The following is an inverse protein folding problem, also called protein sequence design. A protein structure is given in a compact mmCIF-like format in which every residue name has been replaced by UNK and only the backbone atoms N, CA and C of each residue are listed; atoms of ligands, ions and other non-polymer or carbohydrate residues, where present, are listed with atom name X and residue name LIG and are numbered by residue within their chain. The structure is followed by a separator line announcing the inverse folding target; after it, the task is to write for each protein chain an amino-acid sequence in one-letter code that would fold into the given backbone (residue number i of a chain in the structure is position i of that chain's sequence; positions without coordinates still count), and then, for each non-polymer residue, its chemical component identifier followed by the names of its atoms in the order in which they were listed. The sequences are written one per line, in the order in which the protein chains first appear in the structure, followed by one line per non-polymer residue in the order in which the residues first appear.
data_IF_839294852314
#
_entry.id   IF_839294852314
#
_cell.length_a   1.000
_cell.length_b   1.000
_cell.length_c   1.000
_cell.angle_alpha   90.00
_cell.angle_beta   90.00
_cell.angle_gamma   90.00
#
_symmetry.space_group_name_H-M   'P 1'
#
loop_
_entity.id
_entity.type
_entity.pdbx_description
1 polymer ?
#
# COMPACT_ATOMS: atom_id res chain seq x y z
N UNK A 1 59.99 -34.66 37.64
CA UNK A 1 60.18 -34.29 36.10
C UNK A 1 58.10 -34.69 36.05
N UNK A 2 57.08 -33.74 36.20
CA UNK A 2 55.70 -34.15 36.13
C UNK A 2 55.10 -33.87 35.00
N UNK A 3 54.96 -34.84 33.70
CA UNK A 3 54.28 -34.44 32.41
C UNK A 3 52.84 -33.76 33.21
N UNK A 4 52.32 -32.41 32.42
CA UNK A 4 50.89 -32.12 32.12
C UNK A 4 50.23 -32.53 31.01
N UNK A 5 49.41 -33.56 30.82
CA UNK A 5 48.42 -33.93 30.08
C UNK A 5 47.56 -32.57 29.88
N UNK A 6 47.61 -32.09 28.35
CA UNK A 6 46.39 -30.62 28.06
C UNK A 6 45.29 -31.88 27.25
N UNK A 7 44.46 -31.90 27.66
CA UNK A 7 42.98 -32.17 27.08
C UNK A 7 42.57 -31.21 26.19
N UNK A 8 42.30 -31.49 24.97
CA UNK A 8 42.00 -30.32 24.31
C UNK A 8 40.59 -31.17 23.59
N UNK A 9 39.59 -29.87 24.36
CA UNK A 9 38.13 -30.34 23.84
C UNK A 9 38.19 -29.31 22.54
N UNK A 10 37.72 -30.21 21.29
CA UNK A 10 36.66 -29.45 20.21
C UNK A 10 35.14 -29.74 20.65
N UNK A 11 34.73 -28.18 20.75
CA UNK A 11 33.83 -28.34 20.90
C UNK A 11 33.37 -27.97 19.09
N UNK A 12 32.62 -29.25 18.68
CA UNK A 12 31.32 -29.10 17.40
C UNK A 12 30.22 -28.28 17.64
N UNK A 13 30.14 -27.08 16.81
CA UNK A 13 29.58 -26.27 16.74
C UNK A 13 28.24 -26.89 15.56
N UNK A 14 27.20 -27.11 15.68
CA UNK A 14 26.24 -27.88 15.05
C UNK A 14 25.47 -26.38 14.31
N UNK A 15 26.19 -25.76 12.88
CA UNK A 15 25.22 -25.07 12.41
C UNK A 15 23.99 -25.59 11.59
N UNK A 16 22.36 -25.11 13.15
CA UNK A 16 21.62 -25.92 12.52
C UNK A 16 20.91 -24.64 11.01
N UNK A 17 20.79 -25.61 10.43
CA UNK A 17 20.30 -24.97 8.97
C UNK A 17 18.64 -24.92 8.88
N UNK A 18 18.56 -23.46 9.47
CA UNK A 18 17.24 -22.78 9.30
C UNK A 18 17.02 -22.82 7.97
N UNK A 19 16.02 -23.94 7.69
CA UNK A 19 15.30 -23.84 6.23
C UNK A 19 14.01 -23.09 6.89
N UNK A 20 14.35 -22.08 5.81
CA UNK A 20 13.04 -21.07 5.98
C UNK A 20 12.15 -21.89 4.85
N UNK A 21 10.89 -22.22 5.57
CA UNK A 21 9.80 -22.58 5.08
C UNK A 21 9.34 -22.18 3.80
N UNK A 22 8.83 -22.45 2.57
CA UNK A 22 8.30 -21.32 1.51
C UNK A 22 7.45 -20.47 1.77
N UNK A 23 7.32 -19.27 1.72
CA UNK A 23 6.18 -18.51 2.28
C UNK A 23 4.91 -19.26 1.50
N UNK A 24 3.97 -19.63 2.02
CA UNK A 24 2.73 -19.56 1.58
C UNK A 24 2.27 -19.00 0.21
N UNK A 25 1.74 -19.08 -0.68
CA UNK A 25 1.23 -18.18 -1.85
C UNK A 25 0.17 -17.00 -1.53
N UNK A 26 0.23 -16.26 -1.20
CA UNK A 26 -0.96 -15.05 -1.14
C UNK A 26 -2.23 -15.52 -1.55
N UNK A 27 -3.48 -15.26 -0.53
CA UNK A 27 -4.81 -16.02 -0.66
C UNK A 27 -4.83 -14.92 -2.12
N UNK A 28 -5.73 -15.85 -3.15
CA UNK A 28 -6.14 -15.47 -4.25
C UNK A 28 -7.37 -13.74 -4.12
N UNK A 29 -7.07 -12.98 -4.70
CA UNK A 29 -7.57 -11.43 -4.90
C UNK A 29 -9.08 -12.31 -4.94
N UNK A 30 -9.68 -12.75 -5.96
CA UNK A 30 -11.65 -13.22 -5.83
C UNK A 30 -11.57 -13.58 -4.57
N UNK A 31 -11.26 -13.74 -3.35
CA UNK A 31 -11.29 -13.87 -1.84
C UNK A 31 -11.63 -12.61 -1.24
N UNK A 32 -10.84 -11.66 -1.97
CA UNK A 32 -11.09 -10.89 -0.67
C UNK A 32 -12.26 -9.44 -1.22
N UNK A 33 -12.94 -9.71 -0.06
CA UNK A 33 -14.36 -9.07 0.17
C UNK A 33 -14.39 -7.28 0.77
N UNK A 34 -13.36 -7.35 1.46
CA UNK A 34 -13.24 -6.29 2.40
C UNK A 34 -11.72 -5.87 2.68
N UNK A 35 -11.45 -4.82 2.50
CA UNK A 35 -9.96 -4.03 3.16
C UNK A 35 -10.33 -2.69 3.89
N UNK A 36 -9.18 -2.61 4.43
CA UNK A 36 -8.35 -1.27 5.42
C UNK A 36 -7.45 -0.53 4.48
N UNK A 37 -7.17 0.38 4.80
CA UNK A 37 -6.22 1.87 4.71
C UNK A 37 -5.54 1.67 6.19
N UNK A 38 -4.73 1.18 6.65
CA UNK A 38 -4.41 1.17 7.70
C UNK A 38 -2.82 2.23 7.57
N UNK A 39 -2.73 2.92 7.36
CA UNK A 39 -1.18 3.64 6.73
C UNK A 39 -1.16 4.61 8.21
N UNK A 40 -2.42 5.14 8.73
CA UNK A 40 -2.37 6.60 9.73
C UNK A 40 -1.83 6.08 10.87
N UNK A 41 -1.42 7.21 11.96
CA UNK A 41 -0.81 7.23 12.84
C UNK A 41 -1.95 6.21 13.93
N UNK A 42 -0.96 5.52 14.78
CA UNK A 42 -1.28 4.48 15.90
C UNK A 42 -2.00 3.13 15.17
N UNK A 43 -2.47 3.10 13.83
CA UNK A 43 -2.98 1.95 13.43
C UNK A 43 -2.20 0.74 13.72
N UNK A 44 -1.26 0.79 13.77
CA UNK A 44 -0.33 -0.15 13.97
C UNK A 44 0.62 -0.45 15.83
N UNK A 45 -0.25 0.24 16.52
CA UNK A 45 -0.10 0.11 17.91
C UNK A 45 -1.14 -0.89 18.29
N UNK A 46 -0.75 -1.80 19.42
CA UNK A 46 -1.01 -2.81 20.18
C UNK A 46 -1.38 -4.23 19.07
N UNK A 47 -2.96 -4.25 19.67
CA UNK A 47 -2.95 -5.92 18.71
C UNK A 47 -3.84 -5.41 17.48
N UNK A 48 -2.77 -5.59 16.28
CA UNK A 48 -3.24 -5.57 15.06
C UNK A 48 -4.44 -6.89 14.27
N UNK A 49 -4.30 -7.78 14.89
CA UNK A 49 -5.28 -8.88 14.58
C UNK A 49 -6.80 -8.16 15.11
N UNK A 50 -7.33 -8.09 16.11
CA UNK A 50 -8.21 -7.11 16.91
C UNK A 50 -8.48 -5.63 16.24
N UNK A 51 -7.63 -5.22 15.65
CA UNK A 51 -8.06 -3.74 14.97
C UNK A 51 -8.21 -4.22 13.27
N UNK A 52 -7.86 -5.21 13.20
CA UNK A 52 -7.82 -5.50 11.65
C UNK A 52 -9.07 -6.66 11.09
N UNK A 53 -9.72 -7.36 12.52
CA UNK A 53 -10.21 -8.28 12.46
C UNK A 53 -11.60 -8.51 11.35
N UNK A 54 -11.50 -9.13 10.54
CA UNK A 54 -12.95 -9.74 9.49
C UNK A 54 -12.59 -8.33 8.26
N UNK A 55 -11.63 -8.06 8.07
CA UNK A 55 -10.83 -7.78 6.70
C UNK A 55 -9.56 -8.83 5.99
N UNK A 56 -10.02 -8.87 4.60
CA UNK A 56 -9.62 -9.60 3.66
C UNK A 56 -8.18 -9.51 2.77
N UNK A 57 -8.35 -8.18 2.77
CA UNK A 57 -7.26 -7.19 2.59
C UNK A 57 -6.70 -5.97 3.41
N UNK A 58 -5.44 -6.00 3.69
CA UNK A 58 -4.69 -4.68 4.41
C UNK A 58 -3.48 -3.83 3.93
N UNK A 59 -3.70 -2.47 4.07
CA UNK A 59 -2.22 -1.95 3.37
C UNK A 59 -2.01 -1.45 4.88
N UNK A 60 -0.78 -1.55 4.93
CA UNK A 60 0.17 -1.13 6.35
C UNK A 60 1.18 -0.30 5.46
N UNK A 61 1.73 0.50 6.26
CA UNK A 61 3.18 0.90 6.03
C UNK A 61 4.34 0.19 5.88
N UNK A 62 4.41 0.04 4.85
CA UNK A 62 5.75 -0.94 4.93
C UNK A 62 6.88 -0.76 5.93
N UNK A 63 7.32 0.52 5.88
CA UNK A 63 8.40 0.60 6.73
C UNK A 63 8.36 0.73 8.37
N UNK A 64 6.60 0.86 8.89
CA UNK A 64 6.72 1.18 9.82
C UNK A 64 6.29 -0.05 11.23
N UNK A 65 5.46 -0.92 9.86
CA UNK A 65 4.90 -2.29 10.17
C UNK A 65 6.10 -3.10 10.16
N UNK A 66 6.16 -4.11 11.48
CA UNK A 66 7.01 -5.24 11.47
C UNK A 66 6.41 -6.72 10.85
N UNK A 67 7.58 -7.51 10.12
CA UNK A 67 7.57 -8.46 9.74
C UNK A 67 6.40 -9.65 11.16
N UNK A 68 6.73 -9.29 12.21
CA UNK A 68 5.47 -10.11 13.45
C UNK A 68 4.23 -9.44 13.08
N UNK A 69 4.13 -8.30 12.83
CA UNK A 69 2.57 -7.63 12.61
C UNK A 69 1.85 -8.67 11.22
N UNK A 70 2.95 -8.59 10.05
CA UNK A 70 2.35 -9.11 8.89
C UNK A 70 2.10 -10.39 9.39
N UNK A 71 3.02 -10.87 9.72
CA UNK A 71 2.25 -12.68 10.04
C UNK A 71 1.72 -12.71 11.29
N UNK A 72 1.18 -11.98 11.84
CA UNK A 72 0.21 -11.84 12.57
C UNK A 72 -1.37 -11.86 12.02
N UNK A 73 -1.23 -11.14 11.16
CA UNK A 73 -2.46 -10.85 9.86
C UNK A 73 -2.26 -12.22 9.29
N UNK A 74 -1.48 -12.67 8.34
CA UNK A 74 -1.42 -13.81 7.95
C UNK A 74 -2.12 -15.23 8.45
N UNK A 75 -2.49 -15.41 10.39
CA UNK A 75 -2.91 -16.54 10.55
C UNK A 75 -4.98 -15.95 10.18
N UNK A 76 -4.98 -14.60 9.90
CA UNK A 76 -6.43 -14.90 10.14
C UNK A 76 -6.84 -15.36 8.50
N UNK A 77 -5.93 -15.04 7.50
CA UNK A 77 -5.96 -15.38 6.15
C UNK A 77 -6.18 -14.17 5.03
N UNK A 78 -5.67 -12.81 6.05
CA UNK A 78 -5.85 -11.92 5.50
C UNK A 78 -4.53 -11.41 4.29
N UNK A 79 -4.79 -10.63 3.48
CA UNK A 79 -3.65 -10.27 2.30
C UNK A 79 -3.25 -9.13 3.04
N UNK A 80 -1.53 -8.65 2.56
CA UNK A 80 -0.93 -7.40 3.69
C UNK A 80 -0.04 -7.05 2.46
N UNK A 81 -1.01 -5.37 2.04
CA UNK A 81 0.31 -5.10 1.50
C UNK A 81 0.97 -3.82 1.81
N UNK A 82 2.22 -3.78 1.22
CA UNK A 82 3.12 -2.78 1.75
C UNK A 82 3.05 -1.62 1.04
N UNK A 83 1.96 -0.14 2.12
CA UNK A 83 2.49 0.96 1.16
C UNK A 83 3.85 1.37 1.04
N UNK A 84 4.14 2.26 -0.10
CA UNK A 84 5.06 2.39 -0.97
C UNK A 84 4.52 3.52 -1.32
N UNK A 85 4.92 5.00 -1.24
CA UNK A 85 5.04 6.27 -1.81
C UNK A 85 6.14 5.69 -3.39
N UNK A 86 5.61 6.37 -4.58
CA UNK A 86 6.24 6.09 -5.42
C UNK A 86 6.49 7.57 -6.32
N UNK A 87 5.86 8.19 -6.26
CA UNK A 87 5.54 9.65 -6.87
C UNK A 87 6.59 11.25 -5.93
N UNK A 88 6.36 10.72 -4.45
CA UNK A 88 7.22 11.87 -4.12
C UNK A 88 8.08 10.86 -2.64
N UNK A 89 8.96 11.93 -2.34
CA UNK A 89 10.14 11.71 -1.29
C UNK A 89 9.26 12.29 -0.65
N UNK A 90 8.71 11.44 0.88
CA UNK A 90 8.28 11.83 2.04
C UNK A 90 9.76 12.15 3.00
N UNK A 91 9.95 12.90 3.80
CA UNK A 91 11.26 13.50 4.46
C UNK A 91 11.54 12.29 5.98
N UNK A 92 10.73 11.78 5.97
CA UNK A 92 10.55 11.21 7.16
C UNK A 92 11.01 9.79 7.13
N UNK A 93 11.48 9.40 5.61
CA UNK A 93 11.74 7.70 5.19
C UNK A 93 12.76 7.23 5.49
N UNK A 94 13.05 6.50 6.01
CA UNK A 94 14.43 5.85 6.46
C UNK A 94 15.43 5.89 5.01
N UNK A 95 15.24 5.81 4.04
CA UNK A 95 15.59 5.98 2.92
C UNK A 95 16.02 7.47 2.15
N UNK A 96 15.30 8.33 2.56
CA UNK A 96 15.40 10.03 2.20
C UNK A 96 16.67 10.44 2.25
N UNK A 97 17.79 10.24 2.80
CA UNK A 97 19.20 10.90 2.90
C UNK A 97 19.53 10.50 1.49
N UNK A 98 19.05 9.51 0.91
CA UNK A 98 19.47 8.82 -0.16
C UNK A 98 18.55 9.34 -1.41
N UNK A 99 17.73 9.93 -1.37
CA UNK A 99 16.77 10.22 -2.39
C UNK A 99 16.30 11.74 -2.45
N UNK A 100 16.59 12.29 -1.19
CA UNK A 100 16.77 13.82 -1.41
C UNK A 100 16.99 14.72 -2.52
N UNK A 101 18.11 13.97 -3.35
CA UNK A 101 18.79 14.73 -4.38
C UNK A 101 17.90 14.51 -5.89
N UNK A 102 17.14 13.82 -5.64
CA UNK A 102 16.12 13.67 -6.59
C UNK A 102 14.83 14.35 -6.41
N UNK A 103 14.36 15.14 -5.70
CA UNK A 103 13.66 16.01 -5.37
C UNK A 103 12.98 17.16 -6.88
N UNK A 104 12.02 16.86 -6.59
CA UNK A 104 11.80 18.36 -7.56
C UNK A 104 10.72 19.46 -6.61
N UNK A 105 9.89 19.84 -7.35
CA UNK A 105 8.89 20.74 -6.73
C UNK A 105 8.15 19.85 -5.07
N UNK A 106 8.11 20.68 -4.56
CA UNK A 106 7.99 20.90 -3.18
C UNK A 106 6.13 20.77 -3.12
N UNK A 107 5.43 20.01 -2.22
CA UNK A 107 4.40 19.80 -1.93
C UNK A 107 4.12 20.06 -0.75
N UNK A 108 3.63 21.12 -0.17
CA UNK A 108 3.28 21.62 0.86
C UNK A 108 2.03 21.57 1.50
N UNK A 109 1.08 20.33 0.71
CA UNK A 109 -0.16 20.29 1.55
C UNK A 109 0.15 18.84 2.75
N UNK A 110 1.08 18.12 2.12
CA UNK A 110 1.70 17.07 2.56
C UNK A 110 3.21 16.99 3.48
N UNK A 111 3.61 17.97 2.29
CA UNK A 111 5.06 18.22 3.45
C UNK A 111 6.08 17.45 2.23
N UNK A 112 5.97 17.02 1.61
CA UNK A 112 6.50 16.07 0.73
C UNK A 112 6.97 16.73 -0.39
N UNK A 113 8.28 16.22 -1.41
CA UNK A 113 8.51 16.52 -2.40
C UNK A 113 8.54 15.47 -3.75
N UNK A 114 8.24 15.96 -4.56
CA UNK A 114 7.61 15.66 -6.00
C UNK A 114 9.20 14.41 -6.11
N UNK A 115 9.36 13.58 -6.88
CA UNK A 115 10.12 12.62 -6.94
C UNK A 115 10.69 12.31 -8.26
N UNK A 116 12.06 12.46 -8.91
CA UNK A 116 12.51 12.89 -10.15
C UNK A 116 12.44 11.15 -10.64
N UNK A 117 11.55 10.92 -10.75
CA UNK A 117 11.37 9.28 -11.31
C UNK A 117 11.86 8.88 -12.65
N UNK A 118 12.58 9.52 -13.59
CA UNK A 118 13.68 9.64 -14.80
C UNK A 118 14.55 9.15 -14.26
N UNK A 119 15.18 9.67 -13.06
CA UNK A 119 16.31 9.51 -12.51
C UNK A 119 16.75 7.58 -12.39
N UNK A 120 17.28 6.71 -13.11
CA UNK A 120 16.96 5.26 -12.90
C UNK A 120 18.16 5.11 -11.33
N UNK A 121 18.83 5.68 -11.26
CA UNK A 121 19.36 5.56 -9.51
C UNK A 121 17.99 5.58 -8.53
N UNK A 122 17.02 6.51 -8.94
CA UNK A 122 16.15 7.15 -7.72
C UNK A 122 14.94 5.64 -8.18
N UNK A 123 14.74 5.15 -9.33
CA UNK A 123 14.39 3.95 -9.48
C UNK A 123 14.76 2.76 -8.54
N UNK A 124 16.25 2.44 -9.01
CA UNK A 124 16.54 1.31 -8.64
C UNK A 124 16.82 1.24 -6.85
N UNK A 125 16.65 2.80 -6.26
CA UNK A 125 16.90 2.54 -5.18
C UNK A 125 15.05 2.20 -4.48
N UNK A 126 14.22 2.60 -4.59
CA UNK A 126 12.63 2.18 -4.66
C UNK A 126 12.59 0.82 -5.09
N UNK A 127 13.12 0.21 -6.22
CA UNK A 127 13.02 -0.82 -6.26
C UNK A 127 13.67 -2.20 -4.83
N UNK A 128 15.06 -1.39 -4.55
CA UNK A 128 15.90 -2.00 -2.94
C UNK A 128 14.67 -1.55 -1.80
N UNK A 129 14.45 -0.49 -1.68
CA UNK A 129 12.96 -0.62 -0.79
C UNK A 129 12.25 -1.52 -0.76
N UNK A 130 11.05 -1.62 -1.49
CA UNK A 130 10.30 -2.66 -2.05
C UNK A 130 10.67 -3.82 -1.97
N UNK A 131 12.14 -4.44 -2.21
CA UNK A 131 12.33 -5.70 -1.79
C UNK A 131 12.95 -6.03 -0.45
N UNK A 132 12.94 -4.94 0.16
CA UNK A 132 13.64 -5.23 2.24
C UNK A 132 11.74 -4.89 2.70
N UNK A 133 10.74 -4.21 1.93
CA UNK A 133 9.12 -4.33 2.46
C UNK A 133 8.73 -6.09 1.97
N UNK A 134 8.94 -6.27 1.03
CA UNK A 134 8.60 -7.87 0.49
C UNK A 134 9.22 -8.82 1.64
N UNK A 135 10.69 -8.95 2.02
CA UNK A 135 11.36 -9.69 2.44
C UNK A 135 11.14 -9.56 4.23
N UNK A 136 9.61 -8.68 4.95
CA UNK A 136 9.07 -8.42 5.55
C UNK A 136 8.15 -9.84 5.86
N UNK A 137 7.43 -9.86 4.91
CA UNK A 137 6.76 -10.95 4.09
C UNK A 137 5.05 -10.53 3.76
N UNK A 138 5.25 -9.29 3.56
CA UNK A 138 4.26 -8.57 2.92
C UNK A 138 3.90 -9.22 1.45
N UNK A 139 2.19 -9.63 1.08
CA UNK A 139 2.05 -10.35 -0.18
C UNK A 139 2.04 -9.60 -1.24
N UNK A 140 2.55 -8.00 -1.31
CA UNK A 140 2.56 -7.68 -2.27
C UNK A 140 2.76 -5.56 -2.18
N UNK A 141 2.65 -4.76 -2.56
CA UNK A 141 3.05 -3.44 -2.86
C UNK A 141 1.25 -2.40 -2.93
N UNK A 142 1.57 -1.68 -2.45
CA UNK A 142 0.67 -0.46 -2.74
C UNK A 142 1.23 0.56 -2.87
N UNK A 143 1.08 1.20 -4.28
CA UNK A 143 2.07 2.52 -4.95
C UNK A 143 0.80 3.38 -4.68
N UNK A 144 1.61 4.76 -3.92
CA UNK A 144 1.08 5.81 -3.51
C UNK A 144 1.48 6.94 -4.68
N UNK A 145 1.10 8.03 -4.95
CA UNK A 145 1.74 9.14 -6.06
C UNK A 145 1.96 8.95 -7.45
N UNK A 146 1.32 7.89 -8.13
CA UNK A 146 1.91 7.02 -9.52
C UNK A 146 1.25 8.33 -10.38
N UNK A 147 0.07 8.81 -9.62
CA UNK A 147 -0.68 10.30 -10.25
C UNK A 147 0.09 11.45 -10.62
N UNK A 148 1.39 11.81 -9.71
CA UNK A 148 2.30 12.61 -9.90
C UNK A 148 2.71 13.03 -11.16
N UNK A 149 2.33 12.28 -12.59
CA UNK A 149 2.53 12.58 -13.60
C UNK A 149 1.39 13.13 -14.83
N UNK A 150 0.37 13.20 -13.84
CA UNK A 150 -0.78 14.56 -14.09
C UNK A 150 -0.15 15.51 -14.50
N UNK A 151 0.55 16.44 -13.14
CA UNK A 151 1.27 17.72 -12.61
C UNK A 151 2.55 17.77 -13.41
N UNK A 152 3.16 16.32 -13.72
CA UNK A 152 4.76 16.46 -13.87
C UNK A 152 5.13 15.34 -15.31
N UNK A 153 4.36 15.71 -16.13
CA UNK A 153 3.79 14.63 -17.31
C UNK A 153 5.77 14.44 -18.13
N UNK A 154 6.28 15.15 -18.16
CA UNK A 154 7.62 14.61 -18.12
C UNK A 154 8.29 13.30 -17.36
N UNK A 155 7.78 13.06 -16.27
CA UNK A 155 8.08 11.60 -15.35
C UNK A 155 7.15 10.42 -15.41
N UNK A 156 6.44 10.97 -17.02
CA UNK A 156 5.48 9.62 -17.51
C UNK A 156 6.27 8.29 -17.35
N UNK A 157 7.14 8.38 -18.51
CA UNK A 157 7.76 7.31 -18.84
C UNK A 157 8.78 6.67 -17.69
N UNK A 158 9.51 7.55 -16.97
CA UNK A 158 9.76 7.22 -15.66
C UNK A 158 8.90 6.31 -14.59
N UNK A 159 7.89 6.63 -14.30
CA UNK A 159 7.06 6.26 -13.54
C UNK A 159 6.55 5.02 -14.13
N UNK A 160 6.30 4.66 -15.57
CA UNK A 160 6.02 3.21 -15.95
C UNK A 160 6.88 2.52 -16.31
N UNK A 161 7.90 3.03 -15.79
CA UNK A 161 9.43 1.93 -15.77
C UNK A 161 9.55 1.31 -14.23
N UNK A 162 9.33 2.35 -13.42
CA UNK A 162 8.98 2.14 -12.28
C UNK A 162 8.31 0.98 -11.89
N UNK A 163 7.14 1.31 -12.12
CA UNK A 163 5.43 0.42 -11.60
C UNK A 163 6.22 -1.19 -12.62
N UNK A 164 6.69 -1.13 -13.60
CA UNK A 164 6.51 -1.90 -14.34
C UNK A 164 7.97 -3.44 -13.75
N UNK A 165 8.41 -2.57 -13.06
CA UNK A 165 10.04 -2.86 -12.26
C UNK A 165 9.17 -3.14 -11.22
N UNK A 166 8.41 -2.57 -10.08
CA UNK A 166 8.14 -3.08 -9.04
C UNK A 166 7.40 -4.30 -8.90
N UNK A 167 6.17 -4.18 -10.50
CA UNK A 167 5.30 -5.25 -10.71
C UNK A 167 5.92 -6.74 -10.95
N UNK A 168 7.25 -6.93 -11.53
CA UNK A 168 7.80 -8.19 -11.68
C UNK A 168 8.58 -8.59 -10.60
N UNK A 169 9.12 -7.41 -9.59
CA UNK A 169 9.31 -7.71 -8.30
C UNK A 169 8.49 -8.37 -7.56
N UNK A 170 7.10 -7.74 -7.50
CA UNK A 170 5.97 -8.41 -6.42
C UNK A 170 5.62 -9.96 -6.77
N UNK A 171 5.31 -9.80 -8.37
CA UNK A 171 5.20 -10.95 -9.05
C UNK A 171 5.64 -12.27 -9.07
N UNK A 172 7.11 -11.83 -8.95
CA UNK A 172 8.27 -13.18 -8.67
C UNK A 172 8.31 -13.75 -7.51
N UNK A 173 7.77 -13.23 -6.26
CA UNK A 173 7.30 -14.01 -4.98
C UNK A 173 5.77 -14.31 -5.10
N UNK A 174 5.18 -14.37 -5.98
CA UNK A 174 3.68 -14.39 -5.81
C UNK A 174 2.74 -13.91 -5.65
N UNK A 175 3.06 -11.99 -5.34
CA UNK A 175 2.57 -11.32 -4.50
C UNK A 175 1.95 -10.38 -5.73
N UNK A 176 1.09 -8.85 -5.42
CA UNK A 176 0.28 -8.45 -5.81
C UNK A 176 0.91 -6.93 -6.32
N UNK A 177 0.61 -6.43 -6.64
CA UNK A 177 0.84 -4.77 -7.12
C UNK A 177 -0.23 -3.87 -7.24
N UNK A 178 -0.61 -2.89 -6.25
CA UNK A 178 -1.70 -2.19 -6.25
C UNK A 178 -1.03 -0.49 -6.67
N UNK A 179 -1.97 0.29 -7.09
CA UNK A 179 -1.84 1.43 -7.16
C UNK A 179 -2.94 2.52 -6.71
N UNK A 180 -2.78 3.69 -6.24
CA UNK A 180 -3.91 4.42 -6.00
C UNK A 180 -4.57 6.14 -7.17
N UNK A 181 -5.22 6.16 -7.18
CA UNK A 181 -5.46 7.44 -8.33
C UNK A 181 -5.00 7.77 -9.19
N UNK A 182 -5.19 8.87 -10.07
CA UNK A 182 -4.86 9.15 -11.18
C UNK A 182 -5.51 8.31 -12.50
N UNK A 183 -6.82 7.94 -11.92
CA UNK A 183 -7.62 8.13 -13.28
C UNK A 183 -7.35 8.64 -14.82
N UNK A 184 -6.61 9.53 -14.98
CA UNK A 184 -6.60 10.44 -15.90
C UNK A 184 -5.06 9.41 -16.62
N UNK A 185 -4.53 9.12 -15.80
CA UNK A 185 -2.96 8.62 -16.26
C UNK A 185 -2.37 7.32 -15.92
N UNK A 186 -3.33 6.73 -15.37
CA UNK A 186 -3.38 4.85 -15.30
C UNK A 186 -3.72 4.29 -16.07
N UNK A 187 -3.84 4.57 -17.13
CA UNK A 187 -4.10 3.36 -18.82
C UNK A 187 -2.89 2.82 -18.62
N UNK A 188 -1.69 3.57 -19.17
CA UNK A 188 -0.78 2.76 -19.08
C UNK A 188 0.18 1.85 -17.89
N UNK A 189 -0.34 1.79 -17.18
CA UNK A 189 -0.17 1.21 -16.43
C UNK A 189 -0.76 -0.06 -16.22
N UNK A 190 -1.77 -0.01 -16.17
CA UNK A 190 -3.05 -1.54 -15.46
C UNK A 190 -2.47 -2.53 -15.99
N UNK A 191 -1.64 -3.02 -16.86
CA UNK A 191 -1.33 -4.49 -17.64
C UNK A 191 -0.02 -4.29 -16.60
N UNK A 192 0.49 -3.76 -15.60
CA UNK A 192 1.39 -4.23 -14.41
C UNK A 192 0.74 -4.54 -12.98
N UNK A 193 -0.72 -4.14 -12.87
CA UNK A 193 -1.25 -3.94 -12.06
C UNK A 193 -2.42 -5.24 -11.42
N UNK A 194 -2.40 -5.75 -10.14
CA UNK A 194 -3.58 -6.52 -9.83
C UNK A 194 -4.63 -5.96 -9.53
N UNK A 195 -4.46 -4.53 -8.38
CA UNK A 195 -5.67 -4.06 -8.49
C UNK A 195 -5.57 -2.50 -8.25
N UNK A 196 -6.75 -1.73 -7.86
CA UNK A 196 -6.54 0.18 -8.10
C UNK A 196 -7.42 0.38 -6.42
N UNK A 197 -7.05 1.54 -6.01
CA UNK A 197 -7.73 2.50 -5.39
C UNK A 197 -8.09 4.10 -5.87
N UNK A 198 -9.26 4.32 -5.50
CA UNK A 198 -10.12 5.73 -5.64
C UNK A 198 -10.00 6.33 -4.47
N UNK A 199 -9.26 7.27 -3.73
CA UNK A 199 -10.03 8.32 -2.99
C UNK A 199 -10.98 9.35 -3.04
N UNK A 200 -11.54 9.89 -2.44
CA UNK A 200 -12.34 10.79 -2.75
C UNK A 200 -13.26 10.97 -3.55
N UNK A 201 -14.07 9.47 -3.54
CA UNK A 201 -15.39 8.95 -4.91
C UNK A 201 -16.40 9.81 -4.12
N UNK A 202 -17.13 9.77 -3.46
CA UNK A 202 -17.95 10.50 -2.61
C UNK A 202 -18.22 11.79 -2.06
N UNK A 203 -17.34 11.23 -1.08
CA UNK A 203 -16.20 12.01 0.15
C UNK A 203 -15.39 12.37 0.43
N UNK A 204 -15.00 13.74 0.71
CA UNK A 204 -13.36 13.92 0.41
C UNK A 204 -13.16 15.18 2.12
N UNK A 205 -12.18 15.70 2.35
CA UNK A 205 -11.75 16.70 2.97
C UNK A 205 -11.38 17.53 2.50
N UNK A 206 -12.27 18.87 2.22
CA UNK A 206 -11.47 20.17 2.00
C UNK A 206 -12.17 21.75 2.76
N UNK A 207 -11.03 22.72 2.16
CA UNK A 207 -11.33 23.67 3.13
C UNK A 207 -11.81 23.18 4.56
N UNK A 208 -11.12 22.15 5.32
CA UNK A 208 -11.02 22.24 6.81
C UNK A 208 -11.77 21.40 7.45
N UNK A 209 -12.84 20.78 5.97
CA UNK A 209 -14.23 19.85 6.45
C UNK A 209 -14.32 18.76 5.90
N UNK A 210 -15.29 17.90 6.08
CA UNK A 210 -15.60 16.57 5.33
C UNK A 210 -16.63 16.99 4.75
N UNK A 211 -16.44 16.67 3.46
CA UNK A 211 -17.86 17.51 2.26
C UNK A 211 -17.97 16.10 1.39
N UNK A 212 -19.19 16.32 0.75
CA UNK A 212 -19.66 15.42 -0.36
C UNK A 212 -18.31 15.98 -1.73
N UNK A 213 -18.24 15.21 -2.36
CA UNK A 213 -17.44 15.22 -3.53
C UNK A 213 -18.74 15.69 -4.93
N UNK A 214 -17.97 16.89 -5.41
CA UNK A 214 -19.19 17.31 -6.75
C UNK A 214 -19.52 16.22 -7.49
N UNK A 215 -20.92 16.62 -8.15
CA UNK A 215 -21.46 15.89 -8.84
C UNK A 215 -20.41 15.02 -9.90
N UNK A 216 -19.75 16.48 -10.73
CA UNK A 216 -18.96 15.93 -11.57
C UNK A 216 -17.73 14.96 -11.27
N UNK A 217 -16.93 15.42 -10.07
CA UNK A 217 -16.15 14.68 -9.45
C UNK A 217 -16.30 12.81 -9.32
N UNK A 218 -17.62 12.95 -8.51
CA UNK A 218 -18.13 11.85 -7.87
C UNK A 218 -18.77 11.10 -9.64
N UNK A 219 -18.97 11.46 -10.60
CA UNK A 219 -19.48 10.75 -11.44
C UNK A 219 -18.09 10.26 -12.64
N UNK A 220 -17.26 11.02 -12.94
CA UNK A 220 -15.84 10.49 -13.21
C UNK A 220 -14.69 9.28 -12.43
N UNK A 221 -15.49 9.58 -10.55
CA UNK A 221 -14.54 8.54 -10.02
C UNK A 221 -15.16 7.32 -10.54
N UNK A 222 -16.80 7.19 -10.57
CA UNK A 222 -17.71 6.08 -10.59
C UNK A 222 -17.39 5.43 -11.99
N UNK A 223 -17.00 6.27 -12.70
CA UNK A 223 -16.60 5.72 -14.34
C UNK A 223 -15.37 5.26 -14.24
N UNK A 224 -14.19 5.73 -13.27
CA UNK A 224 -12.91 5.21 -13.29
C UNK A 224 -12.99 4.10 -12.79
N UNK A 225 -13.79 3.73 -11.96
CA UNK A 225 -13.49 2.74 -10.76
C UNK A 225 -14.70 1.53 -11.91
N UNK A 226 -16.10 1.47 -12.96
CA UNK A 226 -16.02 0.23 -13.63
C UNK A 226 -15.53 0.32 -14.72
N UNK A 227 -14.70 1.31 -14.87
CA UNK A 227 -13.54 0.88 -16.42
C UNK A 227 -12.27 0.15 -15.79
N UNK A 228 -11.72 0.21 -14.99
CA UNK A 228 -11.06 -0.70 -14.21
C UNK A 228 -11.29 -2.13 -13.78
N UNK A 229 -12.26 -1.99 -12.74
CA UNK A 229 -13.07 -3.01 -12.95
C UNK A 229 -13.36 -3.65 -14.11
N UNK A 230 -13.79 -3.38 -15.44
CA UNK A 230 -13.96 -4.08 -16.08
C UNK A 230 -12.82 -4.48 -17.06
N UNK A 231 -11.57 -4.17 -16.60
CA UNK A 231 -10.58 -4.33 -16.95
C UNK A 231 -9.98 -5.64 -16.29
N UNK A 232 -10.14 -6.02 -15.06
CA UNK A 232 -9.90 -6.93 -14.48
C UNK A 232 -9.11 -6.53 -12.85
N UNK A 233 -8.84 -5.51 -13.07
CA UNK A 233 -8.48 -4.90 -11.64
C UNK A 233 -9.33 -5.16 -10.48
N UNK A 234 -9.07 -5.46 -9.31
CA UNK A 234 -9.60 -5.18 -7.92
C UNK A 234 -9.71 -3.76 -7.94
N UNK A 235 -10.83 -3.50 -7.69
CA UNK A 235 -11.31 -2.17 -7.39
C UNK A 235 -11.64 -1.86 -6.19
N UNK A 236 -10.81 -0.84 -5.72
CA UNK A 236 -10.99 -0.37 -3.76
C UNK A 236 -11.60 1.24 -4.09
N UNK A 237 -12.28 1.61 -2.87
CA UNK A 237 -12.93 2.84 -2.76
C UNK A 237 -12.79 3.52 -1.50
N UNK A 238 -12.14 4.69 -1.44
CA UNK A 238 -11.67 5.27 -0.05
C UNK A 238 -12.72 6.51 -0.17
N UNK A 239 -12.82 6.76 0.86
CA UNK A 239 -13.73 8.19 1.18
C UNK A 239 -13.30 8.57 2.66
N UNK A 240 -13.92 9.89 3.03
CA UNK A 240 -13.43 10.65 4.01
C UNK A 240 -14.42 11.09 4.43
N UNK A 241 -14.98 10.65 5.72
CA UNK A 241 -15.97 11.46 6.53
C UNK A 241 -15.68 11.66 8.23
N UNK A 242 -16.32 12.97 9.02
CA UNK A 242 -16.56 13.22 10.34
C UNK A 242 -16.75 11.86 11.21
N UNK A 243 -16.17 11.20 12.19
CA UNK A 243 -16.39 10.30 13.21
C UNK A 243 -17.88 10.04 13.23
N UNK A 244 -18.49 10.72 13.44
CA UNK A 244 -20.14 11.00 13.38
C UNK A 244 -20.97 10.60 12.21
N UNK A 245 -20.36 11.07 11.11
CA UNK A 245 -21.49 11.41 9.56
C UNK A 245 -21.84 9.58 9.37
N UNK A 246 -22.35 8.85 10.02
CA UNK A 246 -22.97 7.72 9.65
C UNK A 246 -23.75 7.82 8.34
N UNK A 247 -24.68 8.77 8.74
CA UNK A 247 -25.21 8.75 6.73
C UNK A 247 -24.50 8.96 5.77
N UNK A 248 -23.43 9.95 5.58
CA UNK A 248 -22.45 10.08 5.06
C UNK A 248 -21.59 8.61 4.47
N UNK A 249 -20.98 8.10 5.54
CA UNK A 249 -20.40 6.61 5.56
C UNK A 249 -20.66 5.75 5.17
N UNK A 250 -22.46 5.69 5.26
CA UNK A 250 -23.32 4.46 4.61
C UNK A 250 -23.72 4.81 3.45
N UNK A 251 -23.66 6.37 2.53
CA UNK A 251 -23.65 6.61 1.43
C UNK A 251 -22.27 6.22 0.69
N UNK A 252 -20.90 6.68 1.07
CA UNK A 252 -19.66 6.32 0.39
C UNK A 252 -19.89 4.69 -0.05
N UNK A 253 -19.83 3.84 1.22
CA UNK A 253 -20.25 2.49 1.04
C UNK A 253 -21.03 1.78 -0.13
N UNK A 254 -22.31 2.42 -0.18
CA UNK A 254 -23.42 2.46 -1.19
C UNK A 254 -23.07 2.71 -2.89
N UNK A 255 -21.87 3.96 -2.57
CA UNK A 255 -21.72 4.92 -4.18
C UNK A 255 -20.32 3.67 -4.52
N UNK A 256 -19.44 3.08 -3.22
CA UNK A 256 -18.57 2.09 -3.98
C UNK A 256 -18.76 0.90 -4.58
N UNK A 257 -19.95 0.10 -3.61
CA UNK A 257 -20.58 -1.13 -4.11
C UNK A 257 -21.25 -0.79 -5.25
N UNK A 258 -22.02 0.27 -5.90
CA UNK A 258 -22.63 0.38 -6.91
C UNK A 258 -21.67 0.39 -8.23
N UNK A 259 -20.63 0.90 -7.89
CA UNK A 259 -19.23 1.15 -8.45
C UNK A 259 -18.53 0.13 -8.99
N UNK A 260 -18.64 -1.09 -8.16
CA UNK A 260 -18.18 -2.63 -8.46
C UNK A 260 -16.79 -2.54 -7.78
N UNK A 261 -16.55 -1.32 -6.37
CA UNK A 261 -15.64 -1.30 -6.26
C UNK A 261 -15.84 -1.68 -4.37
N UNK A 262 -14.88 -2.12 -3.74
CA UNK A 262 -14.99 -2.25 -2.17
C UNK A 262 -14.69 -1.19 -1.43
N UNK A 263 -15.15 -1.27 -0.32
CA UNK A 263 -15.47 0.27 0.29
C UNK A 263 -14.27 0.31 1.72
N UNK A 264 -13.92 1.42 1.49
CA UNK A 264 -13.06 1.87 2.89
C UNK A 264 -13.81 2.87 3.56
N UNK A 265 -14.05 3.33 4.33
CA UNK A 265 -14.47 5.19 4.91
C UNK A 265 -13.78 5.57 6.05
N UNK A 266 -12.88 6.31 6.14
CA UNK A 266 -12.45 6.63 7.45
C UNK A 266 -12.08 8.16 7.32
N UNK A 267 -10.78 8.71 8.75
CA UNK A 267 -10.64 10.35 8.48
C UNK A 267 -9.80 10.43 7.35
N UNK A 268 -9.19 11.59 6.75
CA UNK A 268 -8.46 11.93 6.12
C UNK A 268 -6.99 11.29 7.17
N UNK A 269 -6.78 11.38 7.99
CA UNK A 269 -5.02 10.30 8.64
C UNK A 269 -5.19 9.17 8.64
N UNK A 270 -6.44 8.48 7.47
CA UNK A 270 -6.72 7.24 8.24
C UNK A 270 -6.57 6.14 8.99
N UNK A 271 -6.83 7.45 10.38
CA UNK A 271 -6.79 6.30 12.08
C UNK A 271 -7.65 5.53 12.30
N UNK A 272 -8.77 5.88 11.50
CA UNK A 272 -10.08 4.88 12.04
C UNK A 272 -10.11 3.97 10.75
N UNK A 273 -10.30 2.56 11.67
CA UNK A 273 -10.34 1.61 11.01
C UNK A 273 -11.98 0.84 11.23
N UNK A 274 -12.87 1.44 10.47
CA UNK A 274 -14.61 0.91 10.95
C UNK A 274 -14.32 -0.87 11.13
N UNK A 275 -15.10 -0.92 12.49
CA UNK A 275 -16.27 -2.30 12.73
C UNK A 275 -17.20 -2.40 13.24
N UNK A 276 -17.98 -3.04 12.50
CA UNK A 276 -17.12 -4.27 11.27
C UNK A 276 -16.70 -3.19 9.94
N UNK A 277 -15.60 -4.41 9.74
CA UNK A 277 -15.67 -3.69 8.12
C UNK A 277 -17.24 -3.87 7.37
N UNK A 278 -16.89 -2.44 6.44
CA UNK A 278 -17.75 -2.41 5.32
C UNK A 278 -17.96 -3.26 4.22
N UNK A 279 -19.09 -3.90 3.74
CA UNK A 279 -18.98 -4.52 3.18
C UNK A 279 -20.59 -4.44 1.90
N UNK A 280 -20.02 -4.66 0.88
CA UNK A 280 -21.06 -4.33 -0.72
C UNK A 280 -22.39 -5.38 -0.06
#
# INVERSE_FOLDING_TARGET
MRLRRVVLLLATAAAGAVFALPAAAAPPLAAVHTWAFGIGDGTLTGDVRARFAGYDLVVLDGEIATAAQVAALHRDGTVVLAYLDAGTIEPYRSWYPAAKRYRLGYWPEWKEWYANVRAPVYRALLTRVARTLLAKGFDGLFLDNVDMVETHPRQAAGMKALVAALSRLAHAGHGYLFAQNGENAIGPLVRYLDGWNREDVSRTYAGGRYVPVSRTGRTQAVAALRRLHAAGLLVLATDYTAARDAAGARAAVRTACNAGALPFVSDLELTRIPQPPPRC
#
